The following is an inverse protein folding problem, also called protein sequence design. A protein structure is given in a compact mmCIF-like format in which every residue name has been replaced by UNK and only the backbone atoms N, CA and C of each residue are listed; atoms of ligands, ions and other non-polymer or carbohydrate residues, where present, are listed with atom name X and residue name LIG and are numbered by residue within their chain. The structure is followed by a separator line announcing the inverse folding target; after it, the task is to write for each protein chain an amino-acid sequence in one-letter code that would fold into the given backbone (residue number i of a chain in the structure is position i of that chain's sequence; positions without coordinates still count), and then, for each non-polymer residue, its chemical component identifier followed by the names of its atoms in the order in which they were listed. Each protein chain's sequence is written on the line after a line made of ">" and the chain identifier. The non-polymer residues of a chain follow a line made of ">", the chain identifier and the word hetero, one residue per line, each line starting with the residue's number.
data_IF_508105956666
#
_entry.id   IF_508105956666
#
_cell.length_a   1.000
_cell.length_b   1.000
_cell.length_c   1.000
_cell.angle_alpha   90.00
_cell.angle_beta   90.00
_cell.angle_gamma   90.00
#
_symmetry.space_group_name_H-M   'P 1'
#
loop_
_entity.id
_entity.type
_entity.pdbx_description
1 polymer ?
#
# COMPACT_ATOMS: atom_id res chain seq x y z
N UNK A 1 -23.87 -17.93 16.73
CA UNK A 1 -23.18 -16.85 16.52
C UNK A 1 -22.21 -17.37 17.96
N UNK A 2 -20.65 -17.03 17.42
CA UNK A 2 -19.96 -17.94 17.44
C UNK A 2 -19.03 -16.84 17.77
N UNK A 3 -18.39 -16.58 19.25
CA UNK A 3 -17.94 -15.69 20.21
C UNK A 3 -16.69 -15.68 20.34
N UNK A 4 -16.04 -14.22 20.51
CA UNK A 4 -14.71 -13.89 19.86
C UNK A 4 -13.41 -14.69 20.76
N UNK A 5 -13.74 -15.90 21.53
CA UNK A 5 -12.68 -16.53 22.00
C UNK A 5 -11.80 -17.72 21.59
N UNK A 6 -11.46 -18.22 20.57
CA UNK A 6 -10.55 -18.92 19.37
C UNK A 6 -9.46 -18.01 19.13
N UNK A 7 -9.52 -17.06 18.95
CA UNK A 7 -7.96 -16.61 18.86
C UNK A 7 -6.63 -16.72 19.71
N UNK A 8 -6.88 -17.49 20.57
CA UNK A 8 -5.56 -17.36 21.88
C UNK A 8 -5.07 -18.80 22.19
N UNK A 9 -5.26 -19.42 21.16
CA UNK A 9 -4.53 -21.33 21.26
C UNK A 9 -3.46 -20.94 20.15
N UNK A 10 -2.77 -20.61 20.25
CA UNK A 10 -1.19 -20.60 19.89
C UNK A 10 -0.54 -21.46 21.11
N UNK A 11 -0.50 -23.05 20.75
CA UNK A 11 -0.06 -23.96 21.69
C UNK A 11 1.42 -23.91 22.09
N UNK A 12 1.86 -24.01 22.84
CA UNK A 12 3.22 -23.42 23.39
C UNK A 12 4.42 -24.53 23.10
N UNK A 13 4.58 -25.27 22.41
CA UNK A 13 5.15 -26.46 22.05
C UNK A 13 5.75 -26.55 20.00
N UNK A 14 6.85 -25.56 20.27
CA UNK A 14 7.55 -25.37 18.94
C UNK A 14 7.33 -23.32 18.67
N UNK A 15 8.42 -22.59 19.32
CA UNK A 15 8.40 -21.28 18.58
C UNK A 15 8.80 -21.99 17.19
N UNK A 16 7.62 -21.73 16.36
CA UNK A 16 8.37 -21.62 14.77
C UNK A 16 8.73 -20.02 14.52
N UNK A 17 10.28 -19.52 14.90
CA UNK A 17 10.37 -18.22 14.14
C UNK A 17 10.11 -17.21 13.47
N UNK A 18 9.42 -18.35 12.33
CA UNK A 18 8.91 -17.99 11.17
C UNK A 18 7.76 -17.21 11.00
N UNK A 19 6.67 -17.67 11.96
CA UNK A 19 5.51 -16.84 12.27
C UNK A 19 5.43 -15.77 13.15
N UNK A 20 7.08 -15.57 14.17
CA UNK A 20 7.10 -15.17 14.93
C UNK A 20 6.81 -13.57 15.20
N UNK A 21 6.89 -12.95 14.05
CA UNK A 21 6.15 -11.57 13.05
C UNK A 21 4.50 -11.84 13.85
N UNK A 22 3.91 -12.44 13.19
CA UNK A 22 2.21 -12.23 13.32
C UNK A 22 1.88 -12.59 14.42
N UNK A 23 2.66 -13.30 15.39
CA UNK A 23 2.32 -13.25 16.72
C UNK A 23 2.98 -11.97 17.49
N UNK A 24 4.21 -11.42 17.44
CA UNK A 24 4.59 -9.94 18.02
C UNK A 24 3.71 -9.06 17.91
N UNK A 25 3.19 -8.83 16.29
CA UNK A 25 3.11 -7.35 15.96
C UNK A 25 1.46 -7.25 15.66
N UNK A 26 0.51 -8.70 15.45
CA UNK A 26 -0.52 -8.43 15.08
C UNK A 26 -0.54 -8.24 13.63
N UNK A 27 -1.72 -9.03 12.60
CA UNK A 27 -1.66 -8.49 11.48
C UNK A 27 -2.47 -7.08 11.18
N UNK A 28 -2.88 -6.57 11.90
CA UNK A 28 -3.68 -4.96 11.53
C UNK A 28 -2.96 -4.47 12.15
N UNK A 29 -2.36 -4.90 13.22
CA UNK A 29 -1.62 -3.41 13.99
C UNK A 29 -0.15 -2.94 13.51
N UNK A 30 0.20 -3.89 13.08
CA UNK A 30 1.69 -3.67 12.61
C UNK A 30 0.86 -2.86 11.16
N UNK A 31 -0.07 -3.10 10.43
CA UNK A 31 -0.61 -2.56 9.24
C UNK A 31 -0.34 -0.76 9.33
N UNK A 32 -1.01 -0.20 10.59
CA UNK A 32 -1.43 1.01 10.52
C UNK A 32 -0.76 1.61 11.54
N UNK A 33 -0.39 0.76 12.59
CA UNK A 33 0.12 1.74 13.37
C UNK A 33 1.33 3.07 12.77
N UNK A 34 2.55 2.58 12.29
CA UNK A 34 3.28 3.82 11.93
C UNK A 34 2.30 4.64 11.16
N UNK A 35 1.99 4.67 9.86
CA UNK A 35 0.97 5.88 9.12
C UNK A 35 0.20 6.37 10.37
N UNK A 36 -0.54 6.15 10.88
CA UNK A 36 -1.51 5.98 11.91
C UNK A 36 -0.91 7.00 12.94
N UNK A 37 0.11 7.06 13.66
CA UNK A 37 1.38 7.94 14.01
C UNK A 37 1.63 9.16 13.31
N UNK A 38 1.88 8.99 11.87
CA UNK A 38 2.14 10.24 11.26
C UNK A 38 0.86 11.14 10.74
N UNK A 39 -0.42 10.11 11.04
CA UNK A 39 -1.93 10.81 10.91
C UNK A 39 -1.90 12.28 11.90
N UNK A 40 -0.97 12.18 13.06
CA UNK A 40 -1.09 13.23 14.25
C UNK A 40 -0.42 14.47 13.79
N UNK A 41 0.34 14.65 13.06
CA UNK A 41 0.87 15.30 12.13
C UNK A 41 0.17 16.26 10.91
N UNK A 42 -0.37 17.49 11.52
CA UNK A 42 -1.19 17.65 9.93
C UNK A 42 -0.40 18.68 9.12
N UNK A 43 0.45 19.47 9.20
CA UNK A 43 0.98 20.13 8.64
C UNK A 43 2.54 19.81 8.23
N UNK A 44 3.35 20.50 7.35
CA UNK A 44 4.54 20.19 6.90
C UNK A 44 5.28 21.39 7.89
N UNK A 45 5.97 21.01 8.60
CA UNK A 45 7.15 22.24 9.34
C UNK A 45 7.35 23.05 8.71
N UNK A 46 7.42 24.26 9.39
CA UNK A 46 8.58 25.67 8.48
C UNK A 46 10.14 25.60 9.10
N UNK A 47 10.09 24.90 9.30
CA UNK A 47 11.92 24.58 9.92
C UNK A 47 12.25 23.31 8.85
N UNK A 48 11.85 23.07 7.38
CA UNK A 48 12.11 22.44 6.82
C UNK A 48 13.53 22.70 6.09
N UNK A 49 14.70 21.55 6.73
CA UNK A 49 16.08 22.30 6.08
C UNK A 49 15.80 22.18 4.68
N UNK A 50 17.08 22.93 4.23
CA UNK A 50 16.95 23.37 2.60
C UNK A 50 17.18 21.83 1.73
N UNK A 51 17.81 21.27 2.48
CA UNK A 51 17.54 19.70 2.24
C UNK A 51 16.72 18.52 2.03
N UNK A 52 15.64 19.24 3.23
CA UNK A 52 14.22 17.82 3.09
C UNK A 52 13.29 17.78 2.36
N UNK A 53 13.21 17.05 1.46
CA UNK A 53 11.93 17.09 0.81
C UNK A 53 10.91 16.97 1.36
N UNK A 54 9.64 17.99 0.89
CA UNK A 54 8.07 17.29 1.67
C UNK A 54 7.34 16.39 0.58
N UNK A 55 7.33 15.20 1.28
CA UNK A 55 6.33 14.11 0.82
C UNK A 55 4.78 14.29 1.77
N UNK A 56 4.18 14.19 0.21
CA UNK A 56 2.61 13.50 1.27
C UNK A 56 2.46 11.77 0.25
N UNK A 57 1.67 11.25 1.29
CA UNK A 57 0.90 9.95 1.05
C UNK A 57 0.08 10.21 1.12
N UNK A 58 -0.97 9.40 0.18
CA UNK A 58 -2.37 9.58 0.27
C UNK A 58 -2.94 8.26 0.10
N UNK A 59 -3.89 7.56 0.56
CA UNK A 59 -4.77 6.54 0.39
C UNK A 59 -5.12 5.85 1.63
N UNK A 60 -5.34 4.49 1.40
CA UNK A 60 -5.88 3.40 2.28
C UNK A 60 -4.80 2.89 3.19
N UNK A 61 -5.63 1.15 3.34
CA UNK A 61 -4.57 0.40 4.03
C UNK A 61 -3.41 -0.06 2.81
N UNK A 62 -3.21 0.27 1.84
CA UNK A 62 -2.40 0.05 0.46
C UNK A 62 -1.72 1.34 0.94
N UNK A 63 -1.61 2.36 1.22
CA UNK A 63 -0.60 3.39 1.20
C UNK A 63 0.18 3.28 2.67
N UNK A 64 -0.86 2.48 3.67
CA UNK A 64 -0.15 2.11 5.38
C UNK A 64 0.75 1.16 4.94
N UNK A 65 0.43 0.32 3.88
CA UNK A 65 1.54 -0.92 3.62
C UNK A 65 3.16 -0.27 2.93
N UNK A 66 3.06 0.69 1.59
CA UNK A 66 3.40 1.64 1.16
C UNK A 66 4.36 2.34 2.26
N UNK A 67 4.13 2.91 3.55
CA UNK A 67 4.53 3.54 3.89
C UNK A 67 5.90 2.68 4.70
N UNK A 68 4.79 1.54 5.01
CA UNK A 68 6.12 0.40 5.63
C UNK A 68 7.30 -0.46 4.59
N UNK A 69 6.83 -0.40 3.64
CA UNK A 69 7.79 -0.73 2.89
C UNK A 69 8.51 0.04 2.76
N UNK A 70 8.70 1.39 2.88
CA UNK A 70 9.46 2.78 3.15
C UNK A 70 10.42 2.52 4.11
N UNK A 71 9.89 2.51 5.71
CA UNK A 71 10.27 2.68 6.99
C UNK A 71 11.07 1.41 7.07
N UNK A 72 10.43 0.32 6.83
CA UNK A 72 11.12 -1.38 6.80
C UNK A 72 12.51 -1.45 6.19
N UNK A 73 12.48 -0.56 4.61
CA UNK A 73 14.25 -0.63 3.92
C UNK A 73 14.78 0.72 4.27
N UNK A 74 14.18 1.50 4.82
CA UNK A 74 15.05 2.52 5.37
C UNK A 74 15.38 3.37 4.16
N UNK A 75 14.05 3.42 3.12
CA UNK A 75 13.29 4.25 1.91
C UNK A 75 12.83 6.04 2.55
N UNK A 76 13.26 6.64 1.61
CA UNK A 76 12.56 7.66 2.10
C UNK A 76 13.05 8.98 3.14
N UNK A 77 13.87 8.39 3.89
CA UNK A 77 14.50 9.07 5.20
C UNK A 77 15.18 10.54 5.46
N UNK A 78 15.33 10.87 3.94
CA UNK A 78 15.62 12.54 4.03
C UNK A 78 14.07 13.30 3.30
N UNK A 79 12.80 12.70 3.73
CA UNK A 79 11.87 13.45 3.16
C UNK A 79 10.75 13.77 4.74
N UNK A 80 10.55 15.02 4.82
CA UNK A 80 9.63 14.89 5.63
C UNK A 80 8.25 14.81 5.25
N UNK A 81 7.59 13.24 5.66
CA UNK A 81 6.56 12.98 5.25
C UNK A 81 5.34 13.44 6.32
N UNK A 82 4.09 13.61 4.93
CA UNK A 82 2.59 13.51 5.68
C UNK A 82 1.59 12.50 5.26
N UNK A 83 1.06 12.34 5.93
CA UNK A 83 0.06 11.39 5.32
C UNK A 83 -1.85 11.63 5.15
N UNK A 84 -2.50 11.26 4.33
CA UNK A 84 -3.65 11.68 4.25
C UNK A 84 -4.34 10.31 4.05
N UNK A 85 -5.53 9.89 4.95
CA UNK A 85 -5.75 8.38 5.00
C UNK A 85 -7.24 8.91 4.02
N UNK A 86 -7.74 8.04 3.05
CA UNK A 86 -9.05 7.42 2.39
C UNK A 86 -9.35 6.72 2.68
N UNK A 87 -10.94 5.99 2.90
CA UNK A 87 -10.73 4.83 3.25
C UNK A 87 -11.13 4.08 1.61
N UNK A 88 -10.90 3.10 1.27
CA UNK A 88 -10.97 2.19 0.02
C UNK A 88 -12.31 2.17 -0.32
N UNK A 89 -13.22 2.26 0.45
CA UNK A 89 -14.69 2.79 -0.10
C UNK A 89 -15.40 3.53 -0.46
N UNK A 90 -14.37 4.38 -0.23
CA UNK A 90 -14.26 5.86 -0.55
C UNK A 90 -13.52 6.27 -2.60
N UNK A 91 -12.35 5.79 -2.25
CA UNK A 91 -11.34 5.61 -2.89
C UNK A 91 -10.54 7.31 -3.35
N UNK A 92 -9.83 7.44 -4.11
CA UNK A 92 -9.18 8.77 -4.27
C UNK A 92 -9.69 8.98 -5.91
N UNK A 93 -10.34 10.36 -5.42
CA UNK A 93 -11.17 11.04 -6.81
C UNK A 93 -11.52 12.23 -6.84
N UNK A 94 -11.02 13.16 -8.23
CA UNK A 94 -11.33 14.39 -8.34
C UNK A 94 -11.37 14.60 -9.78
N UNK A 95 -12.94 15.24 -9.29
CA UNK A 95 -13.61 15.07 -10.82
C UNK A 95 -14.56 15.99 -10.82
N UNK A 96 -15.01 15.80 -12.18
CA UNK A 96 -16.95 16.65 -12.06
C UNK A 96 -18.18 15.61 -11.79
N UNK A 97 -18.05 14.62 -11.92
CA UNK A 97 -19.36 13.98 -11.55
C UNK A 97 -19.16 13.87 -10.32
N UNK A 98 -20.58 13.33 -9.78
CA UNK A 98 -20.96 13.04 -8.65
C UNK A 98 -20.52 11.62 -7.68
N UNK A 99 -19.57 11.59 -7.36
CA UNK A 99 -18.57 10.29 -6.75
C UNK A 99 -19.54 9.57 -6.05
N UNK A 100 -20.55 9.86 -5.50
CA UNK A 100 -21.79 9.38 -4.59
C UNK A 100 -22.50 8.21 -5.63
N UNK A 101 -22.31 8.02 -6.53
CA UNK A 101 -22.89 7.71 -7.80
C UNK A 101 -22.34 5.84 -7.84
N UNK A 102 -21.00 6.09 -6.82
CA UNK A 102 -19.58 4.84 -7.42
C UNK A 102 -19.97 3.99 -5.43
N UNK A 103 -20.67 4.97 -4.81
CA UNK A 103 -20.56 5.01 -3.23
C UNK A 103 -21.73 4.42 -2.49
N UNK A 104 -21.47 3.36 -1.91
CA UNK A 104 -22.68 2.77 -1.14
C UNK A 104 -23.06 3.95 -0.10
N UNK A 105 -24.49 4.22 -0.19
CA UNK A 105 -25.15 5.01 0.71
C UNK A 105 -24.95 5.47 2.21
N UNK A 106 -24.65 4.07 2.48
CA UNK A 106 -24.48 4.56 3.90
C UNK A 106 -23.18 5.12 4.21
N UNK A 107 -22.27 5.16 3.41
CA UNK A 107 -20.79 5.82 3.25
C UNK A 107 -20.53 7.18 2.86
N UNK A 108 -21.93 7.59 2.16
CA UNK A 108 -21.48 9.21 1.39
C UNK A 108 -21.25 10.28 2.27
N UNK A 109 -21.33 10.28 3.76
CA UNK A 109 -21.43 11.45 4.20
C UNK A 109 -19.78 11.68 4.76
N UNK A 110 -19.09 10.35 5.34
CA UNK A 110 -17.96 9.84 5.11
C UNK A 110 -17.06 10.12 4.24
N UNK A 111 -17.17 9.55 2.91
CA UNK A 111 -16.66 10.10 1.76
C UNK A 111 -16.49 11.28 1.21
N UNK A 112 -17.52 11.95 1.32
CA UNK A 112 -17.62 13.13 0.59
C UNK A 112 -17.55 14.34 2.02
N UNK A 113 -16.51 13.83 3.23
CA UNK A 113 -16.17 14.82 4.26
C UNK A 113 -15.11 14.51 4.47
N UNK A 114 -14.82 13.84 5.42
CA UNK A 114 -13.19 13.29 6.01
C UNK A 114 -12.41 12.58 4.89
N UNK A 115 -12.82 12.08 3.91
CA UNK A 115 -12.29 11.11 3.53
C UNK A 115 -11.88 11.41 2.29
N UNK A 116 -12.25 12.42 1.70
CA UNK A 116 -12.20 13.07 0.32
C UNK A 116 -10.54 13.92 0.03
N UNK A 117 -10.27 13.15 -1.28
CA UNK A 117 -8.47 14.23 -1.56
C UNK A 117 -8.90 15.68 -1.09
N UNK A 118 -9.98 16.57 -1.54
CA UNK A 118 -10.17 17.46 -1.44
C UNK A 118 -9.59 18.21 -0.35
N UNK A 119 -9.41 18.13 0.88
CA UNK A 119 -9.13 18.03 2.26
C UNK A 119 -7.88 17.75 2.34
N UNK A 120 -7.00 17.36 1.19
CA UNK A 120 -5.51 17.14 1.06
C UNK A 120 -5.03 18.09 0.08
N UNK A 121 -5.84 18.31 -0.46
CA UNK A 121 -5.15 19.78 -1.25
C UNK A 121 -4.27 20.90 -0.80
N UNK A 122 -4.32 21.22 0.26
CA UNK A 122 -3.65 22.33 1.08
C UNK A 122 -2.16 21.57 1.57
N UNK A 123 -1.73 20.43 1.89
CA UNK A 123 -0.54 19.47 1.56
C UNK A 123 -0.08 18.92 0.56
N UNK A 124 -1.33 18.56 -0.87
CA UNK A 124 -0.42 18.71 -1.78
C UNK A 124 0.54 19.68 -2.31
N UNK A 125 -0.58 20.69 -2.23
CA UNK A 125 0.25 22.19 -2.61
C UNK A 125 1.56 22.19 -2.56
N UNK A 126 2.03 21.63 -1.12
CA UNK A 126 3.33 22.03 -0.21
C UNK A 126 4.33 20.79 -1.05
N UNK A 127 4.05 19.82 -0.89
CA UNK A 127 4.44 18.72 -1.09
C UNK A 127 5.64 18.73 -2.75
N UNK A 128 6.79 18.53 -2.68
CA UNK A 128 7.38 17.99 -3.76
C UNK A 128 7.40 16.86 -4.13
N UNK A 129 6.47 15.52 -3.09
CA UNK A 129 6.39 14.44 -4.13
C UNK A 129 5.07 13.99 -3.62
N UNK A 130 4.08 13.75 -4.13
CA UNK A 130 2.44 13.08 -3.62
C UNK A 130 3.01 11.23 -4.22
N UNK A 131 2.29 11.02 -3.12
CA UNK A 131 2.16 9.18 -3.87
C UNK A 131 1.06 9.15 -3.12
N UNK A 132 0.01 8.14 -4.17
CA UNK A 132 -0.97 7.91 -4.75
C UNK A 132 -1.22 6.04 -4.26
N UNK A 133 -1.93 5.58 -3.27
CA UNK A 133 -1.44 4.27 -3.06
C UNK A 133 -2.60 3.95 -2.57
N UNK A 134 -3.62 3.02 -3.33
CA UNK A 134 -4.67 2.51 -2.82
C UNK A 134 -5.19 0.98 -2.81
N UNK A 135 -6.04 0.64 -2.18
CA UNK A 135 -6.61 -0.68 -3.32
C UNK A 135 -8.07 -0.07 -4.01
N UNK A 136 -7.24 0.40 -5.71
CA UNK A 136 -8.04 0.72 -6.25
C UNK A 136 -9.22 -0.19 -6.69
N UNK A 137 -10.27 1.05 -6.80
CA UNK A 137 -11.34 0.30 -7.37
C UNK A 137 -11.78 0.71 -8.84
N UNK A 138 -12.62 -0.25 -9.69
CA UNK A 138 -12.59 -0.12 -11.29
C UNK A 138 -12.55 1.44 -11.55
N UNK A 139 -13.40 1.90 -10.61
CA UNK A 139 -14.49 3.12 -11.44
C UNK A 139 -13.41 4.17 -10.92
N UNK A 140 -12.47 4.55 -9.58
CA UNK A 140 -11.30 5.44 -9.77
C UNK A 140 -10.77 5.37 -10.49
N UNK A 141 -9.87 3.65 -10.81
CA UNK A 141 -8.60 4.09 -11.68
C UNK A 141 -8.85 4.32 -13.11
N UNK A 142 -10.50 4.52 -13.57
CA UNK A 142 -10.44 4.65 -14.92
C UNK A 142 -10.53 6.06 -14.62
N UNK A 143 -10.35 6.90 -13.77
CA UNK A 143 -10.73 8.42 -13.67
C UNK A 143 -9.55 8.69 -13.03
N UNK A 144 -8.41 7.97 -12.63
CA UNK A 144 -7.39 8.71 -12.53
C UNK A 144 -6.62 9.67 -13.32
N UNK A 145 -6.11 9.15 -14.74
CA UNK A 145 -5.86 10.63 -15.30
C UNK A 145 -6.59 11.83 -15.12
N UNK A 146 -8.25 11.95 -15.41
CA UNK A 146 -8.79 13.07 -14.41
C UNK A 146 -8.04 13.86 -13.37
N UNK A 147 -8.49 12.90 -12.40
CA UNK A 147 -7.84 13.22 -10.83
C UNK A 147 -6.54 13.93 -11.33
N UNK A 148 -5.16 13.60 -11.82
CA UNK A 148 -4.29 13.61 -11.50
C UNK A 148 -3.88 15.02 -12.70
N UNK A 149 -4.63 15.56 -13.23
CA UNK A 149 -5.05 16.67 -14.23
C UNK A 149 -5.05 17.75 -13.34
N UNK A 150 -6.40 17.48 -12.32
CA UNK A 150 -7.00 18.38 -11.73
C UNK A 150 -6.44 17.94 -10.59
N UNK A 151 -5.16 17.56 -9.96
CA UNK A 151 -4.28 18.26 -9.21
C UNK A 151 -3.53 19.06 -9.40
N UNK A 152 -3.54 19.60 -10.23
CA UNK A 152 -2.94 20.80 -10.84
C UNK A 152 -1.53 21.31 -10.52
N UNK A 153 -0.64 19.74 -10.59
CA UNK A 153 0.94 19.59 -10.35
C UNK A 153 1.82 20.59 -10.88
N UNK A 154 2.61 21.36 -9.77
CA UNK A 154 3.75 22.34 -11.06
C UNK A 154 4.84 21.74 -11.56
N UNK A 155 5.48 21.57 -12.67
CA UNK A 155 6.85 21.37 -12.87
C UNK A 155 7.76 20.51 -11.99
N UNK A 156 7.90 21.42 -10.94
CA UNK A 156 8.42 20.58 -8.96
C UNK A 156 7.96 19.85 -8.34
N UNK A 157 6.81 19.46 -8.41
CA UNK A 157 6.15 18.29 -8.23
C UNK A 157 5.95 16.82 -8.93
N UNK A 158 6.27 15.95 -8.31
CA UNK A 158 6.27 14.53 -8.79
C UNK A 158 5.37 13.81 -8.57
N UNK A 159 4.66 13.06 -9.05
CA UNK A 159 3.50 12.35 -8.38
C UNK A 159 3.61 10.92 -8.95
N UNK A 160 3.20 9.84 -8.11
CA UNK A 160 3.03 8.86 -8.09
C UNK A 160 2.19 8.10 -8.10
N UNK A 161 1.98 6.92 -8.83
CA UNK A 161 0.60 6.14 -8.66
C UNK A 161 1.27 4.60 -8.13
N UNK A 162 0.87 4.21 -7.41
CA UNK A 162 1.15 2.86 -6.68
C UNK A 162 -0.36 2.12 -7.11
N UNK A 163 0.42 0.58 -7.97
CA UNK A 163 -0.75 0.00 -7.79
C UNK A 163 -0.89 -1.16 -6.53
N UNK A 164 -1.79 -1.82 -7.08
CA UNK A 164 -2.47 -2.43 -5.94
C UNK A 164 -2.05 -3.54 -6.18
N UNK A 165 -2.08 -4.40 -5.09
CA UNK A 165 -1.06 -5.65 -4.85
C UNK A 165 -1.61 -6.98 -4.29
N UNK A 166 -1.61 -8.36 -4.56
CA UNK A 166 -2.25 -9.85 -4.10
C UNK A 166 -1.44 -10.48 -4.54
N UNK A 167 -1.26 -11.24 -3.54
CA UNK A 167 -0.37 -12.53 -3.09
C UNK A 167 -0.91 -13.99 -3.80
N UNK A 168 -2.41 -13.89 -4.05
CA UNK A 168 -3.19 -15.23 -3.86
C UNK A 168 -3.56 -15.27 -2.45
N UNK A 169 -4.08 -16.48 -2.75
CA UNK A 169 -4.93 -17.19 -1.46
C UNK A 169 -3.63 -17.05 -0.19
N UNK A 170 -3.59 -17.15 1.40
CA UNK A 170 -2.70 -17.49 1.76
C UNK A 170 -3.21 -17.65 3.14
N UNK A 171 -2.64 -18.97 3.77
CA UNK A 171 -3.21 -19.34 5.01
C UNK A 171 -2.14 -19.39 5.75
N UNK A 172 -1.74 -18.47 6.30
CA UNK A 172 -0.48 -18.53 7.38
C UNK A 172 -0.10 -19.88 8.06
N UNK A 173 -1.82 -20.49 8.98
CA UNK A 173 -1.00 -21.89 9.80
C UNK A 173 -1.08 -23.21 8.89
N UNK A 174 -1.30 -23.09 7.26
CA UNK A 174 -0.94 -24.25 6.51
C UNK A 174 0.73 -24.40 6.13
N UNK A 175 1.85 -23.45 6.79
CA UNK A 175 3.00 -23.17 6.26
C UNK A 175 3.75 -23.75 7.80
N UNK A 176 2.96 -23.52 8.70
CA UNK A 176 4.39 -23.83 10.38
C UNK A 176 4.62 -25.22 10.28
N UNK A 177 5.90 -25.03 10.63
CA UNK A 177 6.39 -26.06 10.45
C UNK A 177 7.08 -26.82 9.11
N UNK A 178 6.51 -26.12 7.93
CA UNK A 178 7.29 -26.24 6.76
C UNK A 178 9.01 -26.31 6.70
N UNK A 179 9.78 -26.48 5.92
CA UNK A 179 11.51 -26.57 5.98
C UNK A 179 10.85 -24.78 4.86
N UNK A 180 12.20 -24.29 4.95
CA UNK A 180 12.50 -23.15 4.06
C UNK A 180 12.27 -23.34 2.69
N UNK A 181 13.13 -24.82 2.13
CA UNK A 181 12.78 -25.24 1.19
C UNK A 181 11.00 -25.11 0.39
N UNK A 182 10.55 -26.09 1.18
CA UNK A 182 9.62 -25.69 0.65
C UNK A 182 8.24 -24.60 0.30
N UNK A 183 8.91 -23.26 1.67
CA UNK A 183 8.33 -22.22 1.51
C UNK A 183 8.60 -21.83 0.29
N UNK A 184 9.77 -21.54 -0.04
CA UNK A 184 10.66 -21.00 -1.64
C UNK A 184 9.67 -21.48 -2.51
N UNK A 185 9.48 -22.83 -2.91
CA UNK A 185 8.37 -23.59 -3.87
C UNK A 185 7.07 -22.88 -3.69
N UNK A 186 6.86 -21.99 -3.11
CA UNK A 186 5.57 -21.43 -3.04
C UNK A 186 4.86 -20.37 -3.77
N UNK A 187 4.26 -20.37 -4.57
CA UNK A 187 3.68 -19.36 -5.36
C UNK A 187 2.04 -19.73 -5.85
N UNK A 188 1.77 -18.63 -5.84
CA UNK A 188 0.08 -18.14 -6.29
C UNK A 188 -0.41 -17.30 -6.87
N UNK A 189 -1.75 -17.54 -7.54
CA UNK A 189 -2.00 -16.43 -8.68
C UNK A 189 -2.79 -15.00 -7.97
N UNK A 190 -2.27 -14.01 -8.55
CA UNK A 190 -2.96 -12.76 -8.08
C UNK A 190 -4.52 -13.28 -8.54
N UNK A 191 -5.60 -12.38 -7.62
CA UNK A 191 -6.82 -11.90 -7.49
C UNK A 191 -7.12 -11.56 -9.39
N UNK A 192 -7.60 -11.49 -9.88
CA UNK A 192 -8.04 -11.76 -11.29
C UNK A 192 -8.63 -9.81 -11.58
N UNK A 193 -9.34 -9.46 -10.61
CA UNK A 193 -9.73 -8.12 -10.19
C UNK A 193 -7.99 -7.18 -10.47
N UNK A 194 -7.21 -7.73 -9.02
CA UNK A 194 -5.86 -6.80 -9.26
C UNK A 194 -4.97 -6.76 -10.89
N UNK A 195 -4.98 -7.66 -11.12
CA UNK A 195 -4.43 -7.75 -12.24
C UNK A 195 -5.24 -6.80 -13.50
N UNK A 196 -6.55 -6.87 -13.61
CA UNK A 196 -7.15 -5.98 -14.28
C UNK A 196 -6.89 -4.36 -14.07
N UNK A 197 -7.20 -4.47 -13.00
CA UNK A 197 -6.56 -2.98 -12.48
C UNK A 197 -4.91 -2.64 -12.94
N UNK A 198 -4.12 -3.14 -12.37
CA UNK A 198 -2.97 -3.06 -12.54
C UNK A 198 -2.90 -2.81 -14.21
N UNK A 199 -3.11 -3.62 -15.11
CA UNK A 199 -3.33 -3.61 -16.54
C UNK A 199 -3.61 -1.74 -16.87
N UNK A 200 -4.68 -1.51 -16.16
CA UNK A 200 -5.99 0.11 -16.87
C UNK A 200 -4.76 0.72 -16.50
N UNK A 201 -4.10 0.64 -15.64
CA UNK A 201 -3.34 1.73 -15.01
C UNK A 201 -2.29 1.84 -15.49
N UNK A 202 -1.69 0.72 -15.99
CA UNK A 202 -0.25 0.61 -16.99
C UNK A 202 -0.69 1.43 -18.10
N UNK A 203 -1.64 1.20 -18.88
CA UNK A 203 -2.26 1.86 -20.42
C UNK A 203 -2.64 3.03 -19.92
N UNK A 204 -3.13 3.71 -18.73
CA UNK A 204 -3.80 4.57 -18.54
C UNK A 204 -2.41 5.91 -17.99
N UNK A 205 -1.66 6.06 -17.64
CA UNK A 205 -0.85 6.75 -16.81
C UNK A 205 0.24 6.28 -16.76
N UNK A 206 1.32 7.77 -17.29
CA UNK A 206 2.53 7.57 -17.67
C UNK A 206 3.41 6.69 -16.53
N UNK A 207 4.22 6.21 -17.31
CA UNK A 207 5.36 5.08 -17.13
C UNK A 207 6.09 5.60 -15.91
N UNK A 208 6.80 6.88 -15.75
CA UNK A 208 7.62 7.68 -14.59
C UNK A 208 6.84 8.22 -13.40
N UNK A 209 5.26 8.18 -13.72
CA UNK A 209 3.93 7.80 -12.88
C UNK A 209 3.73 6.77 -12.39
N UNK A 210 3.42 5.65 -13.43
CA UNK A 210 2.42 4.65 -12.70
C UNK A 210 3.54 4.03 -12.28
N UNK A 211 3.24 2.92 -10.87
CA UNK A 211 4.31 1.89 -10.57
C UNK A 211 3.49 0.79 -10.48
N UNK A 212 3.52 -0.53 -11.49
CA UNK A 212 3.56 -1.16 -10.96
C UNK A 212 3.72 -2.58 -10.48
N UNK A 213 4.06 -2.45 -8.60
CA UNK A 213 4.62 -3.23 -7.89
C UNK A 213 4.33 -4.51 -8.14
N UNK A 214 3.12 -5.20 -7.97
CA UNK A 214 2.66 -6.25 -8.82
C UNK A 214 3.35 -7.34 -9.76
N UNK A 215 3.86 -6.56 -11.13
CA UNK A 215 4.40 -6.68 -11.94
C UNK A 215 5.89 -6.90 -11.98
N UNK A 216 6.15 -6.33 -10.70
CA UNK A 216 7.98 -6.37 -10.43
C UNK A 216 7.97 -7.00 -8.84
N UNK A 217 6.74 -7.46 -8.37
CA UNK A 217 7.05 -9.17 -7.33
C UNK A 217 6.66 -10.37 -7.96
N UNK A 218 5.72 -10.17 -8.44
CA UNK A 218 5.28 -11.79 -9.22
C UNK A 218 5.90 -12.26 -10.78
N UNK A 219 7.10 -12.49 -9.98
CA UNK A 219 8.06 -13.10 -11.19
C UNK A 219 7.69 -14.69 -11.42
N UNK A 220 7.04 -15.05 -11.24
CA UNK A 220 7.21 -16.79 -11.36
C UNK A 220 6.62 -17.28 -12.56
N UNK A 221 5.94 -18.36 -12.79
CA UNK A 221 5.42 -18.77 -13.73
C UNK A 221 4.39 -18.03 -14.11
N UNK A 222 3.89 -18.23 -15.49
CA UNK A 222 2.31 -16.99 -15.64
C UNK A 222 2.43 -16.01 -14.76
N UNK A 223 2.89 -14.69 -14.22
CA UNK A 223 3.28 -13.89 -12.97
C UNK A 223 2.59 -14.47 -12.02
N UNK A 224 3.20 -15.76 -11.38
CA UNK A 224 2.29 -15.90 -9.92
C UNK A 224 3.51 -15.38 -9.24
N UNK A 225 2.86 -15.24 -7.63
CA UNK A 225 3.38 -14.02 -6.66
C UNK A 225 4.10 -15.14 -5.89
N UNK A 226 5.76 -14.94 -5.67
CA UNK A 226 5.91 -15.95 -4.25
C UNK A 226 5.04 -15.24 -3.06
N UNK A 227 4.48 -16.31 -2.54
CA UNK A 227 4.65 -16.09 -0.58
C UNK A 227 5.66 -15.87 0.33
N UNK A 228 6.45 -16.19 0.02
CA UNK A 228 7.79 -15.71 0.82
C UNK A 228 8.97 -15.31 0.19
N UNK A 229 9.94 -14.32 1.44
CA UNK A 229 11.25 -14.04 0.89
C UNK A 229 11.93 -14.70 0.89
N UNK A 230 12.96 -14.65 0.22
CA UNK A 230 14.30 -15.52 0.02
C UNK A 230 15.06 -16.17 1.00
N UNK A 231 14.65 -15.52 2.48
CA UNK A 231 15.02 -16.00 4.20
C UNK A 231 13.65 -16.77 4.31
N UNK A 232 12.72 -17.40 3.49
CA UNK A 232 11.58 -18.22 4.00
C UNK A 232 10.41 -17.41 4.84
N UNK A 233 10.71 -15.98 4.83
CA UNK A 233 9.68 -15.08 5.70
C UNK A 233 8.07 -15.36 5.28
N UNK A 234 7.14 -14.85 5.52
CA UNK A 234 5.81 -15.07 5.08
C UNK A 234 6.04 -13.33 4.37
N UNK A 235 5.16 -13.00 2.99
CA UNK A 235 5.35 -12.06 2.27
C UNK A 235 3.96 -11.09 3.16
N UNK A 236 2.47 -11.58 2.74
CA UNK A 236 1.50 -11.69 3.01
C UNK A 236 0.96 -12.01 4.13
N UNK A 237 0.38 -11.75 4.88
CA UNK A 237 -0.70 -12.34 5.72
C UNK A 237 -2.32 -12.98 5.79
N UNK A 238 -2.60 -12.19 4.43
CA UNK A 238 -3.94 -12.06 4.17
C UNK A 238 -4.20 -12.47 2.40
N UNK A 239 -2.88 -11.93 2.10
CA UNK A 239 -2.86 -12.08 0.93
C UNK A 239 -2.99 -10.34 -0.13
N UNK A 240 -3.19 -9.48 0.86
CA UNK A 240 -3.07 -8.15 0.26
C UNK A 240 -1.92 -7.32 1.15
N UNK A 241 -2.30 -7.36 2.57
CA UNK A 241 -1.36 -6.63 3.54
C UNK A 241 -0.50 -7.83 4.04
N UNK A 242 0.75 -6.78 4.15
CA UNK A 242 2.37 -6.98 3.89
C UNK A 242 2.28 -7.38 5.75
N UNK A 243 3.08 -8.24 6.15
CA UNK A 243 3.94 -8.61 6.95
C UNK A 243 4.95 -7.46 7.18
N UNK A 244 6.41 -7.25 8.90
CA UNK A 244 7.30 -6.95 8.59
C UNK A 244 8.45 -6.90 7.41
N UNK A 245 8.64 -8.57 7.14
CA UNK A 245 9.33 -8.88 6.09
C UNK A 245 8.93 -8.76 4.73
N UNK A 246 7.33 -8.49 5.02
CA UNK A 246 7.32 -8.32 3.33
C UNK A 246 7.10 -7.34 2.71
N UNK A 247 6.87 -5.88 3.47
CA UNK A 247 7.05 -4.53 3.47
C UNK A 247 8.65 -4.06 3.29
N UNK A 248 9.45 -4.63 4.23
CA UNK A 248 11.03 -5.10 3.83
C UNK A 248 11.23 -5.42 2.54
N UNK A 249 10.86 -6.95 1.96
CA UNK A 249 10.96 -7.19 0.64
C UNK A 249 10.71 -6.47 -0.53
N UNK A 250 9.22 -6.11 -0.64
CA UNK A 250 8.87 -5.46 -1.39
C UNK A 250 9.40 -3.98 -1.62
N UNK A 251 9.32 -3.40 -0.09
CA UNK A 251 10.20 -1.89 -0.62
C UNK A 251 11.57 -1.93 -0.95
N UNK A 252 12.13 -3.10 -1.17
CA UNK A 252 13.70 -3.06 -1.75
C UNK A 252 13.69 -3.35 -2.63
N UNK A 253 12.61 -3.85 -3.42
CA UNK A 253 12.63 -3.71 -4.76
C UNK A 253 11.92 -2.95 -5.54
N UNK A 254 11.37 -2.02 -4.98
CA UNK A 254 10.04 -1.10 -5.17
C UNK A 254 11.29 0.15 -5.60
N UNK A 255 12.03 0.61 -4.75
CA UNK A 255 13.07 1.64 -4.29
C UNK A 255 13.93 1.41 -5.30
N UNK A 256 14.39 0.28 -5.80
CA UNK A 256 15.76 -0.12 -6.44
C UNK A 256 15.03 0.07 -8.03
N UNK A 257 13.82 -0.18 -8.52
CA UNK A 257 13.03 0.04 -9.77
C UNK A 257 12.54 1.48 -10.42
N UNK A 258 12.57 1.64 -11.51
CA UNK A 258 11.91 2.89 -11.82
C UNK A 258 10.24 2.50 -11.84
N UNK A 259 9.52 4.03 -11.75
CA UNK A 259 10.31 4.82 -11.58
C UNK A 259 10.54 5.67 -10.01
N UNK A 260 10.49 4.42 -8.64
CA UNK A 260 10.79 5.05 -7.52
C UNK A 260 12.50 5.38 -7.25
N UNK A 261 13.63 4.65 -7.60
CA UNK A 261 14.36 4.82 -8.00
C UNK A 261 15.29 6.10 -7.67
N UNK A 262 14.16 7.13 -8.36
CA UNK A 262 14.60 8.44 -7.95
C UNK A 262 14.16 9.34 -6.86
N UNK A 263 14.09 8.45 -5.49
CA UNK A 263 13.26 9.14 -4.50
C UNK A 263 14.67 8.63 -3.41
#
# INVERSE_FOLDING_TARGET
>A
IQTATNRSLLDSKKSDPYLSDLRKYGHWQYVVQAFDALQKQKTFSNKTSVTMKKLILIGDSFAQDFYNMAAEGKHLTNYEIRVYFIYSRCQIYLGPEDRKQFIEVKHHRACTNTYDIKYALPLIRQANVIILASNWYEWSAQRLPMTLKLLNLTERQQAFVIGPKHFGKVYPMVYVSKSTEYRLKQYQYPKIEVIKINNLLEQTIDKETFVNLQKMICTGYNQTCPLFTRDGKLISHDGAHLTKYGARYVGNIIFKNRPLNKL
#
